data_IF_370026108227
#
_entry.id   IF_370026108227
#
_cell.length_a   1.000
_cell.length_b   1.000
_cell.length_c   1.000
_cell.angle_alpha   90.00
_cell.angle_beta   90.00
_cell.angle_gamma   90.00
#
_symmetry.space_group_name_H-M   'P 1'
#
loop_
_entity.id
_entity.type
_entity.pdbx_description
1 polymer ?
#
# COMPACT_ATOMS: atom_id res chain seq x y z
N UNK A 1 -17.79 9.69 -17.66
CA UNK A 1 -18.37 8.98 -17.11
C UNK A 1 -17.66 8.58 -15.68
N UNK A 2 -17.92 9.03 -14.53
CA UNK A 2 -17.51 8.06 -13.61
C UNK A 2 -18.42 7.14 -12.89
N UNK A 3 -18.18 5.87 -13.09
CA UNK A 3 -18.51 5.13 -12.48
C UNK A 3 -19.02 5.31 -11.03
N UNK A 4 -19.74 4.70 -10.62
CA UNK A 4 -20.56 5.05 -9.08
C UNK A 4 -20.38 3.31 -8.70
N UNK A 5 -19.64 3.76 -7.41
CA UNK A 5 -19.15 2.03 -6.65
C UNK A 5 -19.50 2.09 -6.06
N UNK A 6 -21.08 3.02 -5.07
CA UNK A 6 -21.78 2.81 -4.30
C UNK A 6 -22.40 1.47 -3.83
N UNK A 7 -23.00 1.06 -4.56
CA UNK A 7 -23.76 -0.09 -5.04
C UNK A 7 -22.57 -1.30 -4.75
N UNK A 8 -21.87 -1.59 -5.59
CA UNK A 8 -20.97 -2.19 -5.42
C UNK A 8 -20.12 -2.36 -4.26
N UNK A 9 -19.34 -1.28 -3.52
CA UNK A 9 -19.13 -1.44 -2.09
C UNK A 9 -19.82 -2.48 -1.12
N UNK A 10 -21.22 -1.75 -0.97
CA UNK A 10 -22.38 -2.00 0.08
C UNK A 10 -22.45 -3.49 -0.25
N UNK A 11 -22.48 -4.08 -1.89
CA UNK A 11 -22.64 -5.64 -1.95
C UNK A 11 -21.43 -6.18 -1.59
N UNK A 12 -20.56 -5.71 -1.71
CA UNK A 12 -18.77 -6.16 -1.55
C UNK A 12 -18.50 -6.55 0.05
N UNK A 13 -19.44 -5.54 1.14
CA UNK A 13 -19.20 -5.54 2.79
C UNK A 13 -20.05 -6.58 2.95
N UNK A 14 -21.09 -6.68 2.38
CA UNK A 14 -22.52 -7.95 2.77
C UNK A 14 -22.33 -9.26 1.98
N UNK A 15 -21.20 -9.65 1.18
CA UNK A 15 -21.09 -10.78 1.15
C UNK A 15 -19.68 -11.47 1.36
N UNK A 16 -18.62 -10.54 1.71
CA UNK A 16 -17.75 -10.47 2.27
C UNK A 16 -17.44 -11.04 3.77
N UNK A 17 -18.56 -10.55 4.42
CA UNK A 17 -18.48 -10.40 6.04
C UNK A 17 -17.28 -10.38 6.83
N UNK A 18 -16.75 -9.41 6.46
CA UNK A 18 -15.29 -8.95 6.96
C UNK A 18 -15.67 -8.92 8.48
N UNK A 19 -14.72 -8.99 8.98
CA UNK A 19 -14.96 -9.45 10.95
C UNK A 19 -13.29 -9.12 11.15
N UNK A 20 -13.27 -8.30 12.14
CA UNK A 20 -12.09 -7.19 12.59
C UNK A 20 -11.32 -8.66 13.18
N UNK A 21 -11.56 -9.71 14.10
CA UNK A 21 -11.21 -10.95 14.58
C UNK A 21 -10.41 -11.91 13.45
N UNK A 22 -10.87 -11.49 11.92
CA UNK A 22 -10.50 -12.64 10.88
C UNK A 22 -9.21 -11.37 10.43
N UNK A 23 -9.56 -10.25 9.94
CA UNK A 23 -8.76 -9.41 9.34
C UNK A 23 -7.15 -9.01 9.57
N UNK A 24 -6.41 -9.06 8.34
CA UNK A 24 -4.98 -8.61 8.53
C UNK A 24 -4.94 -7.24 7.49
N UNK A 25 -4.48 -6.61 7.89
CA UNK A 25 -3.88 -5.46 6.62
C UNK A 25 -2.24 -5.89 6.26
N UNK A 26 -2.39 -5.79 4.85
CA UNK A 26 -0.98 -6.08 3.92
C UNK A 26 -0.62 -4.93 2.99
N UNK A 27 0.40 -4.33 3.67
CA UNK A 27 0.66 -3.43 2.84
C UNK A 27 2.63 -4.78 1.37
N UNK A 28 2.04 -3.72 0.53
CA UNK A 28 3.06 -3.94 -0.55
C UNK A 28 3.60 -3.27 -1.11
N UNK A 29 5.11 -3.41 -1.50
CA UNK A 29 5.83 -2.34 -1.61
C UNK A 29 6.10 -0.93 -1.42
N UNK A 30 5.12 -0.85 -0.18
CA UNK A 30 5.48 0.39 0.55
C UNK A 30 6.97 0.75 0.86
N UNK A 31 7.96 1.29 -0.18
CA UNK A 31 9.25 1.06 0.30
C UNK A 31 9.84 2.66 -0.65
N UNK A 32 10.91 2.96 0.28
CA UNK A 32 11.37 4.05 -0.10
C UNK A 32 12.14 4.12 -1.84
N UNK A 33 12.28 2.81 -2.39
CA UNK A 33 12.54 2.46 -3.71
C UNK A 33 11.47 2.99 -4.88
N UNK A 34 10.17 2.78 -4.26
CA UNK A 34 9.47 3.17 -5.16
C UNK A 34 8.38 4.57 -4.57
N UNK A 35 8.34 5.06 -3.36
CA UNK A 35 7.95 6.09 -2.63
C UNK A 35 8.88 7.54 -2.35
N UNK A 36 10.31 7.26 -2.18
CA UNK A 36 11.22 7.89 -2.15
C UNK A 36 11.37 8.81 -3.64
N UNK A 37 11.35 9.86 -3.98
CA UNK A 37 11.53 10.69 -5.13
C UNK A 37 13.15 10.64 -5.27
N UNK A 38 13.87 10.62 -3.95
CA UNK A 38 15.28 10.77 -4.43
C UNK A 38 16.13 9.49 -4.59
N UNK A 39 15.38 8.08 -4.23
CA UNK A 39 16.32 7.00 -4.58
C UNK A 39 15.38 6.07 -5.04
N UNK A 40 13.50 6.96 -5.40
CA UNK A 40 13.19 5.93 -6.45
C UNK A 40 13.26 5.67 -7.65
N UNK A 41 13.23 4.07 -7.80
CA UNK A 41 13.52 3.65 -9.32
C UNK A 41 11.79 4.35 -10.36
N UNK A 42 11.23 4.75 -9.51
CA UNK A 42 9.79 5.08 -10.95
C UNK A 42 9.52 6.48 -10.20
N UNK A 43 9.16 7.12 -11.11
CA UNK A 43 9.05 8.69 -11.14
C UNK A 43 7.45 8.84 -10.73
N UNK A 44 7.17 9.07 -9.51
CA UNK A 44 6.37 9.19 -8.72
C UNK A 44 6.36 10.78 -8.46
N UNK A 45 5.29 11.68 -8.62
CA UNK A 45 4.78 12.89 -8.66
C UNK A 45 4.92 13.39 -6.74
N UNK A 46 5.82 14.10 -6.09
CA UNK A 46 5.66 14.56 -4.83
C UNK A 46 4.02 14.43 -4.46
N UNK A 47 3.36 15.14 -4.90
CA UNK A 47 1.70 15.42 -4.58
C UNK A 47 1.09 14.03 -3.84
N UNK A 48 1.88 13.17 -4.86
CA UNK A 48 1.05 11.68 -4.85
C UNK A 48 1.41 10.66 -4.11
N UNK A 49 3.04 11.06 -3.31
CA UNK A 49 3.89 10.17 -2.39
C UNK A 49 3.14 10.81 -1.16
N UNK A 50 3.03 12.29 -1.18
CA UNK A 50 2.95 12.59 0.16
C UNK A 50 1.15 12.04 0.37
N UNK A 51 0.30 12.44 -0.52
CA UNK A 51 -1.43 11.91 -0.58
C UNK A 51 -1.00 10.53 0.50
N UNK A 52 -0.23 9.28 -0.57
CA UNK A 52 -0.16 7.82 -0.47
C UNK A 52 0.52 7.44 1.41
N UNK A 53 1.50 8.52 1.38
CA UNK A 53 1.89 8.16 3.10
C UNK A 53 0.92 8.77 3.52
N UNK A 54 0.28 9.98 3.64
CA UNK A 54 -0.70 10.37 4.85
C UNK A 54 -1.86 9.71 5.03
N UNK A 55 -2.53 9.29 4.03
CA UNK A 55 -3.42 8.35 4.03
C UNK A 55 -3.18 6.69 4.08
N UNK A 56 -2.16 6.06 3.95
CA UNK A 56 -1.13 5.21 5.06
C UNK A 56 -0.64 4.94 6.09
N UNK A 57 -0.39 6.41 6.19
CA UNK A 57 -0.49 6.50 7.91
C UNK A 57 -1.95 6.22 8.55
N UNK A 58 -2.41 7.02 7.99
CA UNK A 58 -3.83 7.20 8.62
C UNK A 58 -4.51 6.04 8.85
N UNK A 59 -4.24 4.95 7.54
CA UNK A 59 -5.03 3.51 7.78
C UNK A 59 -4.37 2.89 9.06
N UNK A 60 -3.49 2.68 9.25
CA UNK A 60 -2.71 2.21 9.72
C UNK A 60 -2.71 2.44 11.15
N UNK A 61 -2.49 3.31 11.47
CA UNK A 61 -3.14 4.16 12.59
C UNK A 61 -4.32 3.25 13.34
N UNK A 62 -5.15 3.45 12.80
CA UNK A 62 -6.52 2.93 13.35
C UNK A 62 -6.88 1.72 12.65
N UNK A 63 -5.76 0.95 12.69
CA UNK A 63 -5.73 -0.74 12.51
C UNK A 63 -5.21 -0.93 13.56
N UNK A 64 -4.36 -0.24 14.06
CA UNK A 64 -3.07 -0.74 15.03
C UNK A 64 -4.10 -0.48 16.43
N UNK A 65 -4.97 0.44 16.70
CA UNK A 65 -5.98 1.10 17.63
C UNK A 65 -7.05 -0.29 17.83
N UNK A 66 -7.28 -0.53 17.08
CA UNK A 66 -8.39 -1.93 16.47
C UNK A 66 -7.53 -3.35 17.20
N UNK A 67 -6.54 -3.44 17.05
CA UNK A 67 -5.80 -4.29 17.18
C UNK A 67 -5.56 -5.58 16.16
N UNK A 68 -5.83 -4.75 14.79
CA UNK A 68 -5.85 -5.73 13.86
C UNK A 68 -4.17 -5.93 13.20
N UNK A 69 -3.59 -7.21 12.42
CA UNK A 69 -2.42 -7.32 12.43
C UNK A 69 -1.89 -6.73 10.86
N UNK A 70 -0.81 -6.15 11.40
CA UNK A 70 -0.36 -5.39 10.03
C UNK A 70 0.95 -6.13 9.83
N UNK A 71 0.74 -6.43 8.53
CA UNK A 71 2.18 -7.24 7.67
C UNK A 71 2.60 -6.69 6.42
N UNK A 72 3.92 -6.32 6.30
CA UNK A 72 4.71 -5.35 5.43
C UNK A 72 5.23 -6.01 4.58
N UNK A 73 4.64 -6.14 3.00
CA UNK A 73 5.72 -7.67 1.93
C UNK A 73 6.83 -5.95 1.57
N UNK A 74 7.85 -5.78 1.41
CA UNK A 74 9.08 -5.24 0.57
C UNK A 74 9.58 -6.02 -0.56
N UNK A 75 10.07 -5.83 -2.00
CA UNK A 75 11.67 -6.30 -1.89
C UNK A 75 12.82 -5.82 -1.39
N UNK A 76 13.52 -7.23 -1.75
CA UNK A 76 15.01 -6.88 -1.26
C UNK A 76 15.82 -7.68 -2.33
N UNK A 77 16.32 -6.51 -2.69
CA UNK A 77 17.61 -6.53 -4.22
C UNK A 77 18.82 -7.32 -3.83
N UNK A 78 19.13 -8.14 -4.15
CA UNK A 78 21.00 -8.71 -3.81
C UNK A 78 21.97 -7.67 -4.53
N UNK A 79 22.87 -7.84 -3.76
CA UNK A 79 24.04 -6.54 -4.38
C UNK A 79 24.22 -6.85 -5.33
N UNK A 80 24.33 -8.09 -5.58
CA UNK A 80 24.80 -8.34 -7.30
C UNK A 80 23.59 -7.95 -8.67
N UNK A 81 22.64 -7.90 -8.11
CA UNK A 81 21.27 -7.33 -8.88
C UNK A 81 21.40 -5.96 -9.11
N UNK A 82 22.00 -5.23 -8.01
CA UNK A 82 21.90 -3.51 -8.15
C UNK A 82 22.68 -3.23 -9.16
N UNK A 83 24.20 -4.23 -9.05
CA UNK A 83 25.23 -3.97 -10.62
C UNK A 83 24.76 -3.68 -12.19
N UNK A 84 23.29 -4.16 -12.53
CA UNK A 84 22.64 -4.71 -13.63
C UNK A 84 21.44 -3.59 -14.14
N UNK A 85 21.28 -2.41 -12.59
CA UNK A 85 20.73 -1.20 -12.91
C UNK A 85 19.65 -1.54 -13.42
N UNK A 86 18.38 -2.30 -13.45
CA UNK A 86 17.41 -3.38 -13.75
C UNK A 86 16.15 -2.14 -13.22
N UNK A 87 15.88 -1.01 -13.84
CA UNK A 87 14.31 -0.52 -13.22
C UNK A 87 13.33 -1.54 -13.53
N UNK A 88 12.82 -2.15 -12.71
CA UNK A 88 11.39 -2.90 -11.93
C UNK A 88 10.56 -2.41 -11.95
N UNK A 89 9.70 -2.42 -12.90
CA UNK A 89 8.84 -1.07 -12.76
C UNK A 89 7.73 -2.15 -12.02
#
# INVERSE_FOLDING_TARGET
MKADFTNYKSLMNKLLKIKQKDTCLLTVDMQNEYLDPKVGTSPLAKSDVDRILKNSNFLLNKLRKLNIPIVHCYVVRKKEELKYNFSIS
#
